data_IF_587517776068
#
_entry.id   IF_587517776068
#
_cell.length_a   1.000
_cell.length_b   1.000
_cell.length_c   1.000
_cell.angle_alpha   90.00
_cell.angle_beta   90.00
_cell.angle_gamma   90.00
#
_symmetry.space_group_name_H-M   'P 1'
#
loop_
_entity.id
_entity.type
_entity.pdbx_description
1 polymer ?
#
# COMPACT_ATOMS: atom_id res chain seq x y z
N UNK A 1 2.39 -19.02 -10.09
CA UNK A 1 2.52 -19.35 -8.86
C UNK A 1 2.74 -17.61 -8.63
N UNK A 2 4.42 -17.36 -8.83
CA UNK A 2 4.78 -16.27 -8.62
C UNK A 2 4.78 -15.02 -9.18
N UNK A 3 3.76 -15.47 -10.70
CA UNK A 3 3.40 -14.46 -11.81
C UNK A 3 2.23 -13.50 -10.84
N UNK A 4 1.11 -14.81 -10.25
CA UNK A 4 -0.41 -14.18 -9.16
C UNK A 4 0.27 -13.41 -8.50
N UNK A 5 0.83 -13.84 -7.88
CA UNK A 5 1.82 -12.80 -6.62
C UNK A 5 2.20 -11.45 -7.10
N UNK A 6 2.93 -11.23 -8.22
CA UNK A 6 3.33 -10.13 -8.77
C UNK A 6 2.28 -9.18 -9.32
N UNK A 7 0.99 -9.77 -9.70
CA UNK A 7 -0.23 -9.40 -10.18
C UNK A 7 -0.96 -8.73 -8.62
N UNK A 8 -1.31 -9.43 -8.05
CA UNK A 8 -1.29 -9.27 -6.70
C UNK A 8 -0.57 -7.61 -6.13
N UNK A 9 0.26 -7.90 -5.81
CA UNK A 9 1.83 -7.02 -5.47
C UNK A 9 1.09 -5.65 -6.49
N UNK A 10 0.87 -5.73 -7.44
CA UNK A 10 1.01 -4.67 -8.55
C UNK A 10 -0.31 -4.69 -8.30
N UNK A 11 -1.59 -4.66 -7.87
CA UNK A 11 -2.45 -4.35 -7.91
C UNK A 11 -2.92 -3.15 -6.34
N UNK A 12 -2.47 -3.83 -5.51
CA UNK A 12 -2.17 -3.49 -4.04
C UNK A 12 -1.50 -2.12 -3.78
N UNK A 13 0.15 -2.48 -4.99
CA UNK A 13 0.83 -1.10 -5.02
C UNK A 13 -0.25 0.39 -5.75
N UNK A 14 -0.63 0.08 -6.85
CA UNK A 14 -2.07 0.61 -7.72
C UNK A 14 -2.98 1.22 -6.53
N UNK A 15 -3.34 1.19 -6.21
CA UNK A 15 -4.45 1.39 -5.01
C UNK A 15 -3.44 2.04 -3.69
N UNK A 16 -2.56 1.66 -2.97
CA UNK A 16 -1.74 2.08 -2.24
C UNK A 16 -1.71 3.76 -3.04
N UNK A 17 -1.09 3.75 -4.64
CA UNK A 17 -0.10 4.85 -4.74
C UNK A 17 -1.70 6.33 -5.14
N UNK A 18 -2.71 5.96 -5.07
CA UNK A 18 -3.66 7.06 -5.41
C UNK A 18 -4.03 7.25 -4.12
N UNK A 19 -3.87 6.35 -3.17
CA UNK A 19 -3.91 7.24 -1.68
C UNK A 19 -2.93 8.08 -1.05
N UNK A 20 -2.16 7.35 -1.81
CA UNK A 20 -0.63 8.36 -0.94
C UNK A 20 -1.08 9.88 -2.10
N UNK A 21 -1.22 9.71 -3.45
CA UNK A 21 -1.83 10.86 -4.25
C UNK A 21 -2.41 11.82 -3.77
N UNK A 22 -3.61 11.47 -3.31
CA UNK A 22 -4.66 11.77 -2.89
C UNK A 22 -4.32 12.77 -1.56
N UNK A 23 -3.87 12.09 -0.58
CA UNK A 23 -3.38 12.72 0.79
C UNK A 23 -2.66 14.14 0.25
N UNK A 24 -1.47 13.40 -0.35
CA UNK A 24 -0.64 14.65 -1.36
C UNK A 24 -1.39 16.12 -1.61
N UNK A 25 -2.55 15.43 -2.46
CA UNK A 25 -3.17 16.94 -3.35
C UNK A 25 -4.21 17.49 -1.88
N UNK A 26 -4.57 16.55 -1.31
CA UNK A 26 -5.25 17.33 0.19
C UNK A 26 -4.41 18.22 0.93
N UNK A 27 -3.26 17.72 1.75
CA UNK A 27 -1.89 18.69 2.13
C UNK A 27 -1.58 20.12 0.92
N UNK A 28 -1.64 19.73 -0.36
CA UNK A 28 -1.51 21.02 -1.28
C UNK A 28 -2.25 22.17 -1.17
N UNK A 29 -3.40 21.82 -1.42
CA UNK A 29 -4.61 22.26 -1.64
C UNK A 29 -5.26 22.69 0.17
N UNK A 30 -4.97 22.62 1.27
CA UNK A 30 -4.78 22.89 2.36
C UNK A 30 -6.36 22.35 2.49
N UNK A 31 -6.83 21.20 2.43
CA UNK A 31 -8.08 20.28 2.30
C UNK A 31 -7.77 20.10 3.97
N UNK A 32 -8.74 19.40 4.55
CA UNK A 32 -8.96 17.52 5.26
C UNK A 32 -8.37 17.23 4.96
N UNK A 33 -7.07 16.07 5.26
CA UNK A 33 -6.41 14.87 4.58
C UNK A 33 -7.94 13.80 5.31
N UNK A 34 -8.02 13.12 4.76
CA UNK A 34 -8.98 11.56 4.43
C UNK A 34 -7.98 10.74 5.68
N UNK A 35 -6.55 10.94 5.53
CA UNK A 35 -5.52 9.84 6.39
C UNK A 35 -5.50 11.08 7.50
N UNK A 36 -4.92 10.42 8.36
CA UNK A 36 -3.62 10.90 9.39
C UNK A 36 -2.53 10.63 8.95
N UNK A 37 -1.78 11.80 10.07
CA UNK A 37 -0.03 11.24 9.47
C UNK A 37 0.32 9.89 9.74
N UNK A 38 0.09 9.69 10.65
CA UNK A 38 -0.07 8.09 10.90
C UNK A 38 -0.34 7.13 10.18
N UNK A 39 -1.94 7.37 9.78
CA UNK A 39 -2.06 6.35 8.64
C UNK A 39 -0.99 6.52 7.56
N UNK A 40 -0.97 7.78 6.64
CA UNK A 40 -0.03 7.91 5.76
C UNK A 40 1.36 7.10 6.04
N UNK A 41 1.93 7.53 7.31
CA UNK A 41 3.21 6.80 7.64
C UNK A 41 3.07 5.10 7.45
N UNK A 42 1.95 4.64 7.80
CA UNK A 42 1.81 3.06 7.81
C UNK A 42 1.73 2.75 6.30
N UNK A 43 0.90 3.46 5.50
CA UNK A 43 1.12 3.60 4.15
C UNK A 43 2.18 3.10 3.37
N UNK A 44 3.51 4.16 3.84
CA UNK A 44 4.67 4.43 2.92
C UNK A 44 5.32 2.70 3.13
N UNK A 45 5.27 2.77 4.61
CA UNK A 45 5.84 1.55 5.16
C UNK A 45 5.30 0.23 4.32
N UNK A 46 4.05 -0.16 3.80
CA UNK A 46 3.70 -1.02 3.65
C UNK A 46 3.64 -1.19 2.06
N UNK A 47 3.86 0.26 1.44
CA UNK A 47 3.93 -0.31 0.17
C UNK A 47 5.78 -0.50 -0.22
N UNK A 48 6.22 0.13 0.74
CA UNK A 48 7.94 -0.38 0.85
C UNK A 48 8.01 -2.04 1.19
N UNK A 49 7.54 -1.96 2.41
CA UNK A 49 6.92 -3.74 2.23
C UNK A 49 6.66 -4.89 1.33
N UNK A 50 5.73 -4.28 0.55
CA UNK A 50 5.45 -4.76 -0.62
C UNK A 50 6.11 -4.92 -1.74
N UNK A 51 7.46 -4.06 -1.83
CA UNK A 51 8.11 -3.49 -3.28
C UNK A 51 9.66 -4.66 -2.38
N UNK A 52 9.82 -4.54 -1.29
CA UNK A 52 11.07 -5.61 -0.64
C UNK A 52 10.24 -6.56 -1.01
N UNK A 53 9.08 -7.08 -1.06
CA UNK A 53 9.10 -8.69 -0.69
C UNK A 53 9.65 -9.85 -1.77
N UNK A 54 9.09 -9.22 -3.18
CA UNK A 54 9.52 -10.20 -3.94
C UNK A 54 10.67 -10.14 -4.13
N UNK A 55 11.77 -9.24 -3.58
CA UNK A 55 13.31 -9.86 -3.31
C UNK A 55 14.01 -10.23 -2.37
N UNK A 56 13.16 -10.46 -1.21
CA UNK A 56 13.22 -11.46 -0.47
C UNK A 56 13.30 -12.70 -0.46
N UNK A 57 14.20 -13.47 -0.18
CA UNK A 57 13.34 -14.86 -1.00
C UNK A 57 12.58 -15.96 0.07
N UNK A 58 11.77 -15.23 0.96
CA UNK A 58 10.14 -15.43 0.95
C UNK A 58 9.22 -15.59 0.08
N UNK A 59 9.84 -15.27 -1.16
CA UNK A 59 8.93 -14.96 -2.39
C UNK A 59 8.86 -16.10 -3.38
N UNK A 60 7.35 -17.03 -3.41
CA UNK A 60 5.80 -16.38 -3.77
C UNK A 60 5.14 -16.96 -2.41
N UNK A 61 5.76 -17.29 -1.27
CA UNK A 61 4.72 -17.40 -0.38
C UNK A 61 3.78 -16.55 0.39
N UNK A 62 2.25 -16.59 -0.35
CA UNK A 62 1.40 -16.34 0.00
C UNK A 62 1.24 -15.67 1.61
N UNK A 63 1.77 -16.57 2.88
CA UNK A 63 1.48 -16.50 4.22
C UNK A 63 2.69 -15.10 4.31
N UNK A 64 3.84 -15.25 3.49
CA UNK A 64 4.84 -13.80 3.96
C UNK A 64 4.51 -12.58 3.41
N UNK A 65 2.99 -12.40 2.71
CA UNK A 65 3.08 -11.16 2.13
C UNK A 65 2.39 -9.97 2.85
N UNK A 66 3.19 -8.99 3.09
CA UNK A 66 2.36 -7.83 3.97
C UNK A 66 1.29 -7.84 3.92
N UNK A 67 0.91 -7.50 5.12
CA UNK A 67 -0.25 -7.26 5.65
C UNK A 67 -1.04 -5.79 5.62
N UNK A 68 -2.22 -5.48 4.80
CA UNK A 68 -2.71 -4.37 4.70
C UNK A 68 -3.19 -3.88 5.80
N UNK A 69 -3.15 -3.06 6.15
CA UNK A 69 -3.76 -2.48 7.18
C UNK A 69 -5.21 -2.02 7.03
N UNK A 70 -6.52 -2.88 7.60
CA UNK A 70 -7.37 -2.33 7.53
C UNK A 70 -8.01 -1.22 7.18
N UNK A 71 -7.54 -0.06 7.69
CA UNK A 71 -7.81 1.00 7.10
C UNK A 71 -7.70 1.20 5.85
N UNK A 72 -6.57 0.87 4.99
CA UNK A 72 -6.30 0.77 3.63
C UNK A 72 -7.58 0.14 2.94
N UNK A 73 -7.66 -1.25 3.06
CA UNK A 73 -8.93 -1.87 2.82
C UNK A 73 -10.17 -0.87 2.63
N UNK A 74 -10.61 -0.62 3.79
CA UNK A 74 -11.61 0.48 3.80
C UNK A 74 -11.13 1.77 2.62
N UNK A 75 -10.39 2.27 2.31
CA UNK A 75 -10.48 3.00 1.46
C UNK A 75 -10.32 2.62 0.16
N UNK A 76 -10.02 1.38 -0.74
CA UNK A 76 -10.49 0.60 -1.67
C UNK A 76 -11.94 0.00 -2.50
N UNK A 77 -12.46 0.17 -1.53
CA UNK A 77 -14.09 -0.14 -2.00
C UNK A 77 -15.18 0.98 -2.85
#
# INVERSE_FOLDING_TARGET
MALAERAWRDGVLTSAAWLRDRHRDQLEIGAPTTLTAEQFEGLLVFMQALRNWPQSPDFPDSNRRPVAPSWIIEQTE
#
